data_IF_504773758607
#
_entry.id   IF_504773758607
#
_cell.length_a   1.000
_cell.length_b   1.000
_cell.length_c   1.000
_cell.angle_alpha   90.00
_cell.angle_beta   90.00
_cell.angle_gamma   90.00
#
_symmetry.space_group_name_H-M   'P 1'
#
loop_
_entity.id
_entity.type
_entity.pdbx_description
1 polymer ?
#
# COMPACT_ATOMS: atom_id res chain seq x y z
N UNK A 1 41.04 12.37 -9.76
CA UNK A 1 40.13 11.99 -10.28
C UNK A 1 39.02 10.95 -10.67
N UNK A 2 38.78 9.92 -9.53
CA UNK A 2 38.49 8.70 -10.22
C UNK A 2 37.79 8.74 -11.42
N UNK A 3 37.51 8.20 -12.62
CA UNK A 3 36.49 8.29 -13.47
C UNK A 3 35.09 7.98 -13.06
N UNK A 4 34.22 8.61 -12.99
CA UNK A 4 33.20 8.32 -12.33
C UNK A 4 32.42 6.93 -12.56
N UNK A 5 32.41 7.56 -13.94
CA UNK A 5 31.91 6.24 -14.92
C UNK A 5 32.54 4.48 -14.40
N UNK A 6 33.54 4.60 -14.23
CA UNK A 6 34.53 3.08 -13.75
C UNK A 6 33.68 2.83 -12.35
N UNK A 7 33.30 3.93 -11.24
CA UNK A 7 32.85 3.50 -10.30
C UNK A 7 31.34 3.35 -10.32
N UNK A 8 30.63 3.82 -11.73
CA UNK A 8 28.93 3.44 -11.83
C UNK A 8 29.21 1.91 -12.17
N UNK A 9 30.00 1.38 -13.10
CA UNK A 9 29.99 -0.06 -13.20
C UNK A 9 30.39 -1.29 -12.14
N UNK A 10 30.72 -0.77 -11.20
CA UNK A 10 30.98 -1.72 -9.94
C UNK A 10 29.92 -1.21 -8.66
N UNK A 11 28.79 -0.45 -8.69
CA UNK A 11 27.92 -0.61 -7.81
C UNK A 11 27.34 -1.55 -7.96
N UNK A 12 26.91 -2.36 -6.65
CA UNK A 12 26.26 -3.82 -6.91
C UNK A 12 24.79 -3.30 -6.19
N UNK A 13 24.02 -3.67 -7.06
CA UNK A 13 22.85 -2.72 -7.06
C UNK A 13 22.12 -4.41 -6.55
N UNK A 14 22.68 -5.32 -6.39
CA UNK A 14 21.85 -6.67 -5.49
C UNK A 14 22.14 -6.58 -4.10
N UNK A 15 23.27 -5.81 -3.93
CA UNK A 15 23.68 -5.25 -2.50
C UNK A 15 22.73 -4.78 -1.93
N UNK A 16 22.16 -3.34 -2.73
CA UNK A 16 21.03 -2.42 -1.68
C UNK A 16 20.26 -3.39 -2.15
N UNK A 17 19.67 -4.56 -3.14
CA UNK A 17 18.28 -5.18 -3.35
C UNK A 17 18.43 -5.81 -1.53
N UNK A 18 19.61 -6.58 -1.35
CA UNK A 18 19.49 -7.42 -0.48
C UNK A 18 19.46 -6.61 0.99
N UNK A 19 19.98 -5.81 1.33
CA UNK A 19 19.91 -5.10 2.33
C UNK A 19 18.62 -4.05 2.82
N UNK A 20 18.16 -3.86 1.76
CA UNK A 20 16.89 -3.88 1.64
C UNK A 20 15.32 -4.41 2.43
N UNK A 21 14.95 -3.35 3.32
CA UNK A 21 13.54 -4.30 4.05
C UNK A 21 12.62 -3.85 2.89
N UNK A 22 12.55 -3.01 1.99
CA UNK A 22 11.57 -2.67 0.88
C UNK A 22 11.58 -4.76 0.20
N UNK A 23 10.52 -4.52 -1.11
CA UNK A 23 10.08 -5.77 -1.75
C UNK A 23 11.52 -5.20 -3.04
N UNK A 24 12.12 -5.96 -3.16
CA UNK A 24 12.52 -6.09 -4.60
C UNK A 24 12.87 -6.87 -5.53
N UNK A 25 13.13 -7.34 -6.43
CA UNK A 25 13.58 -8.37 -7.50
C UNK A 25 13.17 -7.80 -9.34
N UNK A 26 13.66 -8.95 -9.81
CA UNK A 26 13.78 -9.03 -11.02
C UNK A 26 13.37 -9.99 -12.13
N UNK A 27 12.40 -9.39 -13.16
CA UNK A 27 12.34 -10.99 -13.70
C UNK A 27 12.64 -10.67 -15.28
N UNK A 28 13.12 -11.75 -15.95
CA UNK A 28 13.32 -12.02 -17.43
C UNK A 28 12.18 -11.50 -18.13
N UNK A 29 12.38 -11.12 -19.64
CA UNK A 29 11.26 -10.73 -20.72
C UNK A 29 9.79 -11.57 -20.74
N UNK A 30 9.86 -12.61 -20.33
CA UNK A 30 8.68 -13.61 -19.82
C UNK A 30 7.84 -13.76 -18.27
N UNK A 31 8.41 -12.35 -17.58
CA UNK A 31 7.71 -12.25 -16.43
C UNK A 31 8.18 -13.85 -15.61
N UNK A 32 9.49 -14.01 -15.78
CA UNK A 32 10.16 -15.48 -14.91
C UNK A 32 11.09 -14.85 -13.76
N UNK A 33 10.57 -15.54 -13.18
CA UNK A 33 11.83 -14.37 -11.56
C UNK A 33 13.10 -14.96 -11.87
N UNK A 34 13.74 -14.14 -11.57
CA UNK A 34 15.44 -13.91 -11.55
C UNK A 34 15.98 -14.26 -10.63
N UNK A 35 15.50 -12.84 -9.80
CA UNK A 35 16.02 -12.39 -8.26
C UNK A 35 15.19 -11.95 -7.53
N UNK A 36 14.57 -11.96 -6.56
CA UNK A 36 14.26 -11.27 -5.15
C UNK A 36 14.71 -11.55 -4.06
N UNK A 37 14.42 -10.89 -3.21
CA UNK A 37 15.16 -10.43 -1.70
C UNK A 37 14.21 -10.84 -0.73
N UNK A 38 14.86 -11.08 0.46
CA UNK A 38 14.38 -11.46 2.02
C UNK A 38 12.60 -10.84 2.23
N UNK A 39 12.91 -9.71 1.80
CA UNK A 39 11.69 -8.71 1.89
C UNK A 39 10.79 -9.26 0.89
N UNK A 40 10.75 -9.62 -0.55
CA UNK A 40 9.59 -10.00 -1.14
C UNK A 40 9.44 -11.46 -0.54
N UNK A 41 9.83 -12.31 -0.19
CA UNK A 41 9.81 -13.69 0.29
C UNK A 41 8.75 -13.47 1.48
N UNK A 42 9.00 -12.47 2.59
CA UNK A 42 8.43 -12.52 3.58
C UNK A 42 6.87 -12.06 3.64
N UNK A 43 6.84 -10.98 2.56
CA UNK A 43 5.53 -10.15 2.21
C UNK A 43 4.48 -11.34 1.27
N UNK A 44 5.10 -12.11 0.96
CA UNK A 44 4.40 -12.88 -0.50
C UNK A 44 3.97 -14.36 1.01
N UNK A 45 4.58 -14.07 2.12
CA UNK A 45 4.70 -15.53 2.91
C UNK A 45 5.02 -16.91 2.12
N UNK A 46 5.97 -16.72 1.30
CA UNK A 46 6.35 -17.78 0.48
C UNK A 46 7.63 -18.68 1.34
N UNK A 47 7.18 -20.07 1.65
CA UNK A 47 7.80 -21.03 1.70
C UNK A 47 9.84 -21.17 1.45
N UNK A 48 10.24 -21.47 3.43
CA UNK A 48 11.46 -21.24 2.88
C UNK A 48 12.19 -21.99 1.91
N UNK A 49 11.85 -23.66 1.66
CA UNK A 49 11.82 -24.29 0.97
C UNK A 49 11.68 -23.93 -0.77
N UNK A 50 10.96 -23.25 -0.72
CA UNK A 50 10.16 -23.27 -2.13
C UNK A 50 11.44 -22.19 -3.26
N UNK A 51 11.93 -22.87 -4.15
CA UNK A 51 12.48 -21.81 -5.56
C UNK A 51 11.73 -21.26 -6.07
N UNK A 52 11.95 -19.87 -5.81
CA UNK A 52 11.06 -19.07 -7.29
C UNK A 52 12.04 -18.51 -8.31
N UNK A 53 13.18 -18.58 -8.12
CA UNK A 53 13.82 -18.15 -9.38
C UNK A 53 13.46 -19.18 -11.20
N UNK A 54 12.82 -18.82 -11.93
CA UNK A 54 12.58 -19.21 -13.50
C UNK A 54 11.22 -19.71 -13.18
N UNK A 55 10.52 -19.56 -12.28
CA UNK A 55 9.14 -19.48 -11.81
C UNK A 55 7.80 -18.20 -12.28
N UNK A 56 7.11 -17.97 -12.69
CA UNK A 56 6.10 -16.76 -12.79
C UNK A 56 5.25 -16.89 -11.41
N UNK A 57 4.48 -15.84 -11.64
CA UNK A 57 3.47 -15.14 -10.44
C UNK A 57 2.20 -16.33 -10.43
N UNK A 58 1.73 -17.02 -11.32
CA UNK A 58 0.92 -18.35 -11.47
C UNK A 58 1.17 -19.92 -10.55
N UNK A 59 2.71 -19.67 -10.37
CA UNK A 59 3.12 -20.62 -10.10
C UNK A 59 3.92 -20.71 -8.39
N UNK A 60 3.34 -19.71 -7.86
CA UNK A 60 3.60 -19.12 -6.09
C UNK A 60 2.44 -19.85 -5.58
N UNK A 61 2.93 -20.28 -4.29
CA UNK A 61 2.29 -21.41 -3.82
C UNK A 61 1.50 -19.87 -2.69
N UNK A 62 0.93 -18.90 -3.06
CA UNK A 62 0.42 -17.58 -2.25
C UNK A 62 -0.73 -17.06 -3.12
N UNK A 63 -1.90 -16.40 -2.20
CA UNK A 63 -2.96 -15.64 -3.13
C UNK A 63 -2.67 -14.91 -4.38
N UNK A 64 -1.21 -14.36 -4.52
CA UNK A 64 -0.65 -13.63 -5.58
C UNK A 64 -0.76 -14.27 -6.76
N UNK A 65 -1.19 -15.51 -6.73
CA UNK A 65 -1.10 -16.21 -8.04
C UNK A 65 -3.19 -16.17 -8.78
N UNK A 66 -3.70 -15.70 -8.07
CA UNK A 66 -4.53 -15.44 -8.68
C UNK A 66 -5.06 -14.06 -9.35
N UNK A 67 -3.62 -13.17 -8.87
CA UNK A 67 -3.72 -12.00 -9.85
C UNK A 67 -2.33 -12.01 -10.62
N UNK A 68 -2.10 -12.98 -11.16
CA UNK A 68 -0.74 -13.58 -12.26
C UNK A 68 -0.88 -12.99 -13.63
N UNK A 69 -2.13 -13.06 -14.06
CA UNK A 69 -2.26 -12.16 -15.39
C UNK A 69 -2.24 -10.75 -15.43
N UNK A 70 -2.82 -10.72 -14.72
CA UNK A 70 -2.81 -8.55 -14.19
C UNK A 70 -1.29 -8.67 -13.85
N UNK A 71 -0.65 -9.36 -13.35
CA UNK A 71 0.80 -8.82 -12.85
C UNK A 71 1.58 -8.82 -14.25
N UNK A 72 1.54 -10.29 -14.87
CA UNK A 72 1.97 -10.49 -16.32
C UNK A 72 1.85 -9.24 -17.65
N UNK A 73 0.86 -8.84 -17.20
CA UNK A 73 0.38 -7.18 -18.35
C UNK A 73 1.00 -6.48 -17.74
N UNK A 74 1.06 -6.24 -16.58
CA UNK A 74 2.11 -5.10 -15.70
C UNK A 74 3.38 -4.94 -16.44
N UNK A 75 3.62 -6.55 -16.30
CA UNK A 75 5.35 -6.52 -16.64
C UNK A 75 5.85 -5.99 -17.84
N UNK A 76 4.97 -6.48 -19.07
CA UNK A 76 4.63 -6.70 -20.72
C UNK A 76 4.42 -5.12 -20.95
N UNK A 77 3.89 -4.53 -20.12
CA UNK A 77 3.65 -2.94 -20.09
C UNK A 77 5.15 -2.19 -19.97
N UNK A 78 5.49 -2.70 -19.15
CA UNK A 78 6.34 -1.84 -18.45
C UNK A 78 7.88 -1.89 -19.30
N UNK A 79 7.91 -3.17 -19.93
CA UNK A 79 8.69 -3.49 -20.86
C UNK A 79 8.42 -2.76 -22.89
N UNK A 80 7.55 -3.00 -23.15
CA UNK A 80 6.96 -2.47 -24.46
C UNK A 80 6.50 -0.89 -24.09
N UNK A 81 6.66 -0.53 -23.49
CA UNK A 81 6.47 1.00 -23.12
C UNK A 81 7.69 1.66 -22.60
N UNK A 82 8.81 0.96 -22.13
CA UNK A 82 9.73 1.48 -22.24
C UNK A 82 9.74 2.22 -20.76
N UNK A 83 8.68 2.83 -19.95
CA UNK A 83 8.50 3.45 -18.87
C UNK A 83 7.95 2.57 -17.87
N UNK A 84 7.87 3.28 -16.37
CA UNK A 84 8.10 2.63 -15.33
C UNK A 84 6.51 2.06 -15.23
N UNK A 85 6.05 1.18 -14.54
CA UNK A 85 4.58 1.09 -14.25
C UNK A 85 4.28 1.22 -12.99
N UNK A 86 2.97 1.76 -12.26
CA UNK A 86 2.85 1.65 -10.96
C UNK A 86 1.72 1.45 -10.19
N UNK A 87 1.48 0.95 -8.98
CA UNK A 87 0.38 0.10 -8.75
C UNK A 87 0.26 0.47 -7.06
N UNK A 88 -0.60 0.22 -6.54
CA UNK A 88 -1.13 -0.59 -5.24
C UNK A 88 -1.40 -2.14 -4.99
N UNK A 89 -0.88 -2.25 -4.55
CA UNK A 89 -1.45 -3.75 -3.89
C UNK A 89 -1.97 -3.91 -2.62
N UNK A 90 -3.02 -3.85 -2.99
CA UNK A 90 -3.75 -4.26 -1.23
C UNK A 90 -4.22 -5.86 -0.95
N UNK A 91 -3.52 -6.35 0.07
CA UNK A 91 -4.28 -8.03 0.37
C UNK A 91 -3.67 -8.00 1.72
N UNK A 92 -3.92 -9.48 2.34
CA UNK A 92 -3.20 -9.99 3.37
C UNK A 92 -2.38 -10.34 3.14
N UNK A 93 -0.97 -9.99 3.48
CA UNK A 93 0.28 -10.25 3.23
C UNK A 93 0.87 -10.63 4.96
N UNK A 94 2.21 -11.01 3.84
CA UNK A 94 3.00 -11.44 5.67
C UNK A 94 2.33 -13.02 6.16
N UNK A 95 3.13 -13.39 7.56
CA UNK A 95 2.73 -14.54 8.12
C UNK A 95 1.77 -14.04 9.01
N UNK A 96 1.04 -13.35 9.13
CA UNK A 96 0.30 -12.48 10.43
C UNK A 96 -1.03 -12.36 9.62
N UNK A 97 -0.69 -12.61 8.14
CA UNK A 97 -2.09 -12.29 7.03
C UNK A 97 -3.12 -10.99 7.76
N UNK A 98 -1.79 -9.66 7.25
CA UNK A 98 -1.65 -8.14 8.23
C UNK A 98 -2.98 -7.98 6.90
N UNK A 99 -3.89 -6.87 6.83
CA UNK A 99 -4.36 -5.97 5.75
C UNK A 99 -3.69 -5.00 4.71
N UNK A 100 -2.69 -5.02 4.40
CA UNK A 100 -2.11 -3.34 4.16
C UNK A 100 -2.03 -3.24 2.76
N UNK A 101 -1.91 -1.88 2.26
CA UNK A 101 -1.58 -1.06 0.80
C UNK A 101 -0.09 -1.89 0.88
N UNK A 102 0.27 -1.54 -0.31
CA UNK A 102 2.09 -1.51 -0.49
C UNK A 102 1.93 -0.72 -2.27
N UNK A 103 2.74 -0.22 -1.93
CA UNK A 103 3.09 1.04 -3.64
C UNK A 103 4.28 -0.17 -3.90
N UNK A 104 3.73 -0.17 -5.31
CA UNK A 104 4.62 -0.91 -5.94
C UNK A 104 5.11 -0.52 -7.75
N UNK A 105 6.12 -0.54 -7.77
CA UNK A 105 7.05 0.36 -8.92
C UNK A 105 7.39 -1.46 -9.75
N UNK A 106 7.33 -1.29 -11.13
CA UNK A 106 8.02 -2.01 -12.30
C UNK A 106 8.49 -0.98 -13.01
N UNK A 107 9.95 -1.34 -13.15
CA UNK A 107 10.73 -0.50 -14.29
C UNK A 107 11.51 -1.74 -15.19
N UNK A 108 11.58 -1.35 -16.84
CA UNK A 108 12.02 -2.35 -17.81
C UNK A 108 14.00 -1.85 -17.62
N UNK A 109 14.50 -2.79 -17.92
CA UNK A 109 15.85 -3.32 -17.14
C UNK A 109 16.69 -3.54 -18.95
N UNK A 110 17.17 -3.09 -18.62
CA UNK A 110 18.49 -2.96 -20.00
C UNK A 110 19.57 -3.49 -19.85
N UNK A 111 20.24 -4.44 -20.86
CA UNK A 111 21.55 -4.72 -20.52
C UNK A 111 22.81 -3.61 -21.30
N UNK A 112 23.48 -3.63 -21.39
CA UNK A 112 25.02 -2.89 -21.39
C UNK A 112 24.85 -3.04 -23.04
N UNK A 113 24.03 -3.73 -24.02
CA UNK A 113 23.29 -3.13 -25.63
C UNK A 113 22.82 -2.01 -25.42
N UNK A 114 21.29 -1.54 -24.29
CA UNK A 114 20.40 -1.06 -24.38
C UNK A 114 19.20 -1.76 -24.47
N UNK A 115 19.42 -3.22 -24.39
CA UNK A 115 18.36 -3.82 -25.03
C UNK A 115 17.37 -4.27 -23.83
N UNK A 116 16.33 -4.15 -23.73
CA UNK A 116 15.04 -4.16 -22.79
C UNK A 116 15.15 -6.27 -22.41
N UNK A 117 15.80 -6.75 -20.94
CA UNK A 117 15.67 -8.02 -20.61
C UNK A 117 14.94 -8.28 -19.35
N UNK A 118 14.35 -7.56 -19.52
CA UNK A 118 12.97 -7.75 -18.55
C UNK A 118 12.35 -7.19 -17.52
N UNK A 119 12.55 -6.76 -16.45
CA UNK A 119 11.79 -5.66 -15.33
C UNK A 119 12.27 -5.96 -14.27
N UNK A 120 12.88 -4.52 -13.62
CA UNK A 120 13.02 -4.54 -11.62
C UNK A 120 11.59 -4.50 -11.30
N UNK A 121 11.72 -4.72 -10.28
CA UNK A 121 10.42 -4.17 -8.95
C UNK A 121 11.24 -3.93 -7.84
N UNK A 122 10.54 -2.96 -7.13
CA UNK A 122 10.32 -2.64 -6.39
C UNK A 122 8.92 -2.42 -5.06
N UNK A 123 8.79 -2.51 -4.12
CA UNK A 123 7.66 -2.55 -3.71
C UNK A 123 7.88 -1.83 -2.23
N UNK A 124 7.27 -1.07 -1.55
CA UNK A 124 7.14 -0.55 -0.03
C UNK A 124 5.95 -0.93 0.12
N UNK A 125 6.00 -0.59 1.78
CA UNK A 125 4.73 -0.35 2.44
C UNK A 125 3.99 1.11 1.91
N UNK A 126 2.54 1.22 1.91
CA UNK A 126 2.36 2.68 1.17
C UNK A 126 1.97 3.13 2.68
N UNK A 127 2.94 4.20 2.61
CA UNK A 127 2.21 5.52 4.27
C UNK A 127 1.29 6.58 3.95
N UNK A 128 0.38 6.72 4.68
CA UNK A 128 -0.88 7.79 4.16
C UNK A 128 -0.29 8.85 5.12
N UNK A 129 -0.34 10.35 4.61
CA UNK A 129 0.13 11.78 5.30
C UNK A 129 -1.50 12.23 3.97
N UNK A 130 -2.31 13.03 5.32
CA UNK A 130 -2.68 13.92 4.81
C UNK A 130 -2.57 15.33 4.94
N UNK A 131 -2.70 16.34 4.55
CA UNK A 131 -2.24 17.67 4.23
C UNK A 131 -1.90 18.37 5.61
N UNK A 132 -2.92 17.93 6.34
CA UNK A 132 -2.86 18.60 7.48
C UNK A 132 -1.98 17.98 8.60
N UNK A 133 -1.79 16.56 8.41
CA UNK A 133 -0.49 15.72 8.99
C UNK A 133 0.78 16.32 8.63
N UNK A 134 1.03 16.80 7.35
CA UNK A 134 2.33 17.26 6.67
C UNK A 134 2.67 18.67 7.28
N UNK A 135 1.34 19.22 7.26
CA UNK A 135 1.51 20.98 7.72
C UNK A 135 2.26 20.72 9.49
N UNK A 136 1.74 20.12 10.00
CA UNK A 136 1.66 19.65 11.37
C UNK A 136 3.03 19.16 11.83
N UNK A 137 4.12 18.75 10.42
CA UNK A 137 5.31 18.12 10.44
C UNK A 137 5.15 16.67 11.75
N UNK A 138 3.89 16.28 11.09
CA UNK A 138 3.67 14.69 11.54
C UNK A 138 4.43 13.28 10.83
N UNK A 139 5.54 12.69 11.33
CA UNK A 139 6.03 11.41 10.45
C UNK A 139 4.58 10.57 9.78
N UNK A 140 4.60 10.27 8.60
CA UNK A 140 4.15 9.48 7.61
C UNK A 140 4.05 8.14 8.23
N UNK A 141 2.81 7.91 8.58
CA UNK A 141 2.63 6.34 9.23
C UNK A 141 1.45 5.43 8.31
N UNK A 142 1.95 3.80 8.39
CA UNK A 142 1.20 3.29 7.37
C UNK A 142 -0.15 3.38 7.98
N UNK A 143 -1.01 3.17 7.47
CA UNK A 143 -3.04 2.67 7.41
C UNK A 143 -3.16 1.34 8.36
N UNK A 144 -3.89 2.15 9.54
CA UNK A 144 -4.26 1.41 10.71
C UNK A 144 -5.79 0.98 10.53
N UNK A 145 -4.94 -0.72 10.74
CA UNK A 145 -6.38 -1.32 10.37
C UNK A 145 -7.25 -1.58 11.86
N UNK A 146 -6.14 -1.84 12.76
CA UNK A 146 -6.91 -2.01 14.14
C UNK A 146 -7.45 -0.24 14.85
N UNK A 147 -8.45 -0.04 15.60
CA UNK A 147 -8.82 0.55 15.92
C UNK A 147 -7.62 1.52 17.41
N UNK A 148 -7.16 2.92 17.18
CA UNK A 148 -6.19 3.11 18.23
C UNK A 148 -6.09 2.71 19.49
N UNK A 149 -7.54 2.68 19.80
CA UNK A 149 -7.98 2.88 21.35
C UNK A 149 -9.63 2.03 21.44
N UNK A 150 -9.19 1.23 22.05
CA UNK A 150 -11.34 0.65 22.54
C UNK A 150 -12.04 1.29 23.00
N UNK A 151 -12.17 2.44 22.76
CA UNK A 151 -13.45 3.21 22.96
C UNK A 151 -14.64 3.36 22.52
N UNK A 152 -14.82 2.93 21.34
CA UNK A 152 -15.92 2.82 20.29
C UNK A 152 -16.27 1.38 19.82
N UNK A 153 -17.45 0.88 19.64
CA UNK A 153 -17.42 -0.16 18.64
C UNK A 153 -17.55 -0.16 16.86
N UNK A 154 -17.67 -0.92 16.55
CA UNK A 154 -17.39 -1.42 14.89
C UNK A 154 -18.60 -0.24 14.30
N UNK A 155 -20.20 0.29 14.95
CA UNK A 155 -20.93 0.99 14.49
C UNK A 155 -20.44 2.38 14.41
N UNK A 156 -20.16 2.55 15.56
CA UNK A 156 -19.46 4.09 15.77
C UNK A 156 -18.28 4.80 15.38
N UNK A 157 -17.14 3.48 15.05
CA UNK A 157 -15.64 3.25 14.15
C UNK A 157 -16.02 3.95 12.85
N UNK A 158 -17.11 3.08 12.27
CA UNK A 158 -17.56 3.42 10.65
C UNK A 158 -18.06 5.46 10.85
N UNK A 159 -19.26 5.68 12.03
CA UNK A 159 -19.39 6.77 11.36
C UNK A 159 -18.30 7.53 11.77
N UNK A 160 -17.44 7.50 12.81
CA UNK A 160 -15.96 8.46 12.88
C UNK A 160 -15.35 8.48 11.62
N UNK A 161 -14.74 7.65 11.03
CA UNK A 161 -14.33 7.53 9.80
C UNK A 161 -14.71 8.60 8.78
N UNK A 162 -16.23 8.66 8.29
CA UNK A 162 -16.92 9.57 7.93
C UNK A 162 -16.40 10.86 8.28
N UNK A 163 -16.86 10.85 9.47
CA UNK A 163 -16.77 12.79 10.31
C UNK A 163 -15.95 13.19 9.90
N UNK A 164 -14.46 12.13 10.06
CA UNK A 164 -13.25 12.77 10.14
C UNK A 164 -12.80 13.07 8.37
N UNK A 165 -13.47 12.90 7.26
CA UNK A 165 -13.84 13.03 6.12
C UNK A 165 -14.54 14.57 5.71
N UNK A 166 -14.74 15.44 6.88
CA UNK A 166 -16.09 16.60 6.72
C UNK A 166 -17.36 16.10 5.96
N UNK A 167 -17.65 15.10 5.66
CA UNK A 167 -19.04 14.64 5.54
C UNK A 167 -19.83 14.87 6.54
N UNK A 168 -21.11 15.33 6.54
CA UNK A 168 -22.28 15.72 6.98
C UNK A 168 -23.33 14.53 7.59
N UNK A 169 -23.92 14.75 8.58
CA UNK A 169 -24.37 13.57 9.35
C UNK A 169 -25.99 12.49 8.21
N UNK A 170 -26.30 13.80 7.81
CA UNK A 170 -27.01 13.29 6.32
C UNK A 170 -26.34 12.20 5.16
N UNK A 171 -25.02 12.63 5.00
CA UNK A 171 -24.30 11.99 3.89
C UNK A 171 -23.80 10.64 4.67
N UNK A 172 -23.20 10.78 6.00
CA UNK A 172 -23.28 9.61 6.53
C UNK A 172 -23.94 8.33 6.63
N UNK A 173 -25.23 8.91 7.15
CA UNK A 173 -26.84 8.38 6.72
C UNK A 173 -26.79 7.58 5.43
N UNK A 174 -26.72 8.47 4.63
CA UNK A 174 -27.31 7.65 2.89
C UNK A 174 -26.01 6.61 2.72
N UNK A 175 -24.57 6.81 3.19
CA UNK A 175 -23.61 5.89 2.77
C UNK A 175 -23.60 4.53 3.84
N UNK A 176 -24.33 4.87 4.92
CA UNK A 176 -24.30 3.36 5.96
C UNK A 176 -25.83 3.13 5.79
N UNK A 177 -26.70 3.50 5.20
CA UNK A 177 -27.87 2.88 4.78
C UNK A 177 -28.77 2.82 6.31
N UNK A 178 -28.37 3.86 7.10
CA UNK A 178 -29.69 4.25 7.86
C UNK A 178 -30.40 5.65 7.96
N UNK A 179 -30.96 5.82 9.05
CA UNK A 179 -31.70 7.11 9.43
C UNK A 179 -30.94 8.20 9.84
N UNK A 180 -31.15 9.64 9.13
CA UNK A 180 -30.44 10.34 9.78
C UNK A 180 -30.68 10.98 11.37
N UNK A 181 -31.52 10.69 12.03
CA UNK A 181 -31.69 10.24 13.25
C UNK A 181 -31.08 9.78 13.88
N UNK A 182 -30.68 8.34 13.43
CA UNK A 182 -29.62 7.36 14.09
C UNK A 182 -28.18 7.97 14.09
N UNK A 183 -27.91 8.33 12.99
CA UNK A 183 -26.23 9.02 13.17
C UNK A 183 -26.61 10.03 13.92
N UNK A 184 -27.20 10.95 14.02
CA UNK A 184 -27.03 11.75 15.16
C UNK A 184 -27.16 11.36 16.43
N UNK A 185 -28.33 10.47 16.97
CA UNK A 185 -28.18 9.55 18.32
C UNK A 185 -26.76 9.28 18.57
N UNK A 186 -25.93 8.60 17.31
CA UNK A 186 -24.84 7.99 17.37
C UNK A 186 -23.97 9.04 17.47
N UNK A 187 -23.97 10.32 16.79
CA UNK A 187 -22.58 10.92 17.23
C UNK A 187 -22.74 11.86 18.84
N UNK A 188 -24.02 11.70 19.15
CA UNK A 188 -24.14 12.31 20.51
C UNK A 188 -24.00 11.48 21.62
N UNK A 189 -24.25 9.91 21.55
CA UNK A 189 -23.04 9.18 22.18
C UNK A 189 -21.43 8.74 22.46
N UNK A 190 -20.88 9.32 20.98
CA UNK A 190 -19.70 9.05 20.54
C UNK A 190 -18.97 10.44 21.40
N UNK A 191 -19.82 11.64 21.68
CA UNK A 191 -19.07 12.77 21.52
C UNK A 191 -18.95 12.69 23.26
N UNK A 192 -20.41 12.40 24.03
CA UNK A 192 -20.16 11.52 25.16
C UNK A 192 -19.26 10.80 25.97
N UNK A 193 -18.89 9.76 24.92
CA UNK A 193 -17.84 8.56 25.11
C UNK A 193 -16.15 9.44 24.97
N UNK A 194 -16.17 9.99 24.07
CA UNK A 194 -14.74 11.24 24.24
C UNK A 194 -14.89 12.38 24.91
N UNK A 195 -15.79 12.52 25.20
CA UNK A 195 -15.91 13.40 26.62
C UNK A 195 -15.88 15.27 25.74
N UNK A 196 -16.45 14.89 24.89
CA UNK A 196 -16.07 16.45 24.22
C UNK A 196 -18.04 17.02 23.71
N UNK A 197 -18.13 18.38 23.53
CA UNK A 197 -19.48 18.97 23.29
C UNK A 197 -19.54 19.51 21.43
N UNK A 198 -18.21 19.42 21.00
CA UNK A 198 -18.33 20.10 19.64
C UNK A 198 -17.62 19.10 18.51
N UNK A 199 -18.20 19.02 17.37
CA UNK A 199 -17.60 18.87 16.08
C UNK A 199 -15.86 19.15 16.25
N UNK A 200 -15.17 20.37 16.30
CA UNK A 200 -14.27 20.46 16.97
C UNK A 200 -13.09 19.89 17.45
N UNK A 201 -13.87 20.08 18.70
CA UNK A 201 -13.37 19.20 20.01
C UNK A 201 -12.89 18.05 19.71
N UNK A 202 -13.79 17.05 18.74
CA UNK A 202 -13.92 15.72 18.48
C UNK A 202 -13.08 15.62 17.71
N UNK A 203 -12.72 16.21 16.42
CA UNK A 203 -11.36 15.95 15.25
C UNK A 203 -10.67 16.02 16.25
N UNK A 204 -10.14 17.53 17.14
CA UNK A 204 -8.92 17.50 18.25
C UNK A 204 -8.76 16.07 19.02
N UNK A 205 -9.79 15.36 19.15
CA UNK A 205 -9.83 14.08 20.44
C UNK A 205 -9.37 13.21 19.10
N UNK A 206 -10.03 13.19 18.24
CA UNK A 206 -9.68 12.12 17.28
C UNK A 206 -8.35 12.00 16.40
N UNK A 207 -7.30 13.51 16.30
CA UNK A 207 -6.09 13.38 16.05
C UNK A 207 -5.11 13.18 17.30
N UNK A 208 -5.34 13.23 18.06
CA UNK A 208 -4.43 13.07 19.67
C UNK A 208 -4.15 11.60 19.51
N UNK A 209 -5.61 11.02 19.56
CA UNK A 209 -5.89 9.12 19.25
C UNK A 209 -5.23 8.84 18.41
N UNK A 210 -5.15 9.26 17.43
CA UNK A 210 -4.71 8.78 16.05
C UNK A 210 -5.93 8.12 15.19
N UNK A 211 -7.01 8.65 15.74
CA UNK A 211 -8.44 7.89 14.90
C UNK A 211 -8.25 8.73 12.86
N UNK A 212 -7.67 9.38 12.66
CA UNK A 212 -7.57 9.83 11.98
C UNK A 212 -6.37 9.23 10.65
N UNK A 213 -6.02 8.18 11.34
CA UNK A 213 -4.74 7.30 10.52
C UNK A 213 -5.77 5.75 10.37
N UNK A 214 -6.49 5.74 10.98
CA UNK A 214 -7.69 4.32 11.10
C UNK A 214 -8.67 4.55 10.16
N UNK A 215 -8.64 3.38 9.58
CA UNK A 215 -9.57 3.05 8.52
C UNK A 215 -10.60 1.79 8.73
N UNK A 216 -11.93 1.89 8.97
CA UNK A 216 -12.67 0.32 9.15
C UNK A 216 -12.49 -0.80 8.05
N UNK A 217 -11.83 -1.94 8.39
CA UNK A 217 -11.56 -3.07 6.88
C UNK A 217 -12.21 -2.90 6.15
N UNK A 218 -13.34 -2.68 6.36
CA UNK A 218 -14.42 -3.33 5.29
C UNK A 218 -14.32 -1.96 4.06
N UNK A 219 -13.70 -0.77 4.66
CA UNK A 219 -13.20 0.18 3.75
C UNK A 219 -12.54 0.21 2.70
N UNK A 220 -11.28 -1.17 2.81
CA UNK A 220 -9.96 -0.96 2.44
C UNK A 220 -10.59 -2.25 1.04
N UNK A 221 -10.35 -1.83 0.03
CA UNK A 221 -10.78 -2.85 -1.47
C UNK A 221 -9.62 -3.80 -1.34
N UNK A 222 -9.59 -4.68 -1.68
CA UNK A 222 -8.51 -5.70 -1.44
C UNK A 222 -8.64 -5.62 -2.98
N UNK A 223 -7.33 -5.85 -3.79
CA UNK A 223 -6.67 -5.91 -5.15
C UNK A 223 -5.67 -5.48 -5.47
N UNK A 224 -5.55 -5.14 -6.77
CA UNK A 224 -4.70 -4.66 -7.40
C UNK A 224 -5.44 -3.24 -7.98
N UNK A 225 -4.67 -2.09 -7.73
CA UNK A 225 -5.17 -0.87 -8.18
C UNK A 225 -4.25 -0.21 -9.34
N UNK A 226 -4.49 -0.17 -10.28
CA UNK A 226 -3.38 0.69 -11.16
C UNK A 226 -3.21 2.24 -11.12
N UNK A 227 -2.50 2.84 -11.15
CA UNK A 227 -2.09 4.31 -11.23
C UNK A 227 -1.23 4.80 -12.40
N UNK A 228 -2.42 5.53 -12.86
CA UNK A 228 -2.13 6.34 -14.41
C UNK A 228 -0.64 6.85 -14.24
N UNK A 229 0.06 6.29 -15.05
CA UNK A 229 1.77 7.40 -15.05
C UNK A 229 1.36 8.40 -15.64
N UNK A 230 1.34 9.63 -15.10
CA UNK A 230 0.54 11.03 -16.13
C UNK A 230 2.52 11.01 -16.20
N UNK A 231 2.53 10.97 -17.35
CA UNK A 231 3.46 11.64 -18.47
C UNK A 231 2.98 13.53 -18.07
N UNK A 232 4.45 13.72 -17.31
CA UNK A 232 4.05 15.09 -17.79
C UNK A 232 5.48 15.61 -18.63
N UNK A 233 4.48 15.91 -19.46
CA UNK A 233 4.73 16.61 -21.12
C UNK A 233 5.46 18.04 -20.59
#
# INVERSE_FOLDING_TARGET
MTNINNALKSFPLISIMESSNDIWGIKDCESRFIYTNRAFREFLNIPARFKIEGKRDEHLPTPVSEFASELKKQDLDAISSRQRVTLIKTHFFGREKKLQPYWYEKFPLYNENNECVGTVFYGKKLDFISPQQYVSKITPSGLAVDPPIKLFNQSELRIIFFILQSMSAKEVARKLYRSHRTIENNLCRIYQKSKVNSLQEFKKFCHKAGFDRYIPQEFIPIGIQFIENIAES
#
